data_IF_691172308531
#
_entry.id   IF_691172308531
#
_cell.length_a   1.000
_cell.length_b   1.000
_cell.length_c   1.000
_cell.angle_alpha   90.00
_cell.angle_beta   90.00
_cell.angle_gamma   90.00
#
_symmetry.space_group_name_H-M   'P 1'
#
loop_
_entity.id
_entity.type
_entity.pdbx_description
1 polymer ?
#
# COMPACT_ATOMS: atom_id res chain seq x y z
N UNK A 1 -22.62 -20.00 23.96
CA UNK A 1 -24.19 -19.75 23.41
C UNK A 1 -24.18 -21.19 22.57
N UNK A 2 -23.47 -21.16 21.53
CA UNK A 2 -24.24 -22.08 20.65
C UNK A 2 -23.96 -23.89 20.93
N UNK A 3 -22.46 -24.23 22.09
CA UNK A 3 -22.37 -25.10 22.82
C UNK A 3 -23.37 -25.34 23.77
N UNK A 4 -23.81 -24.69 24.20
CA UNK A 4 -24.87 -24.48 25.09
C UNK A 4 -26.47 -25.54 24.31
N UNK A 5 -26.35 -24.27 23.49
CA UNK A 5 -27.79 -24.76 22.62
C UNK A 5 -27.67 -26.60 22.44
N UNK A 6 -26.51 -26.82 21.83
CA UNK A 6 -25.93 -27.83 21.10
C UNK A 6 -26.20 -28.92 21.83
N UNK A 7 -25.67 -28.64 23.35
CA UNK A 7 -25.81 -29.63 24.47
C UNK A 7 -27.33 -30.22 25.00
N UNK A 8 -27.97 -28.72 24.58
CA UNK A 8 -29.52 -28.69 24.95
C UNK A 8 -30.57 -29.64 24.34
N UNK A 9 -29.82 -29.58 22.77
CA UNK A 9 -30.21 -30.27 21.88
C UNK A 9 -30.50 -31.99 21.99
N UNK A 10 -29.08 -32.49 22.33
CA UNK A 10 -28.40 -33.27 22.31
C UNK A 10 -29.27 -34.26 23.48
N UNK A 11 -29.95 -33.04 24.25
CA UNK A 11 -31.11 -34.13 25.96
C UNK A 11 -32.22 -33.51 24.93
N UNK A 12 -32.58 -33.18 23.87
CA UNK A 12 -33.77 -33.89 23.20
C UNK A 12 -35.17 -32.36 23.14
N UNK A 13 -34.07 -31.38 23.49
CA UNK A 13 -35.20 -29.78 23.36
C UNK A 13 -34.95 -29.27 21.78
N UNK A 14 -35.95 -28.83 21.80
CA UNK A 14 -35.86 -28.02 20.20
C UNK A 14 -35.96 -26.39 21.00
N UNK A 15 -35.30 -25.47 19.85
CA UNK A 15 -35.05 -24.08 19.83
C UNK A 15 -35.71 -23.68 18.31
N UNK A 16 -35.94 -22.56 18.47
CA UNK A 16 -36.29 -21.85 17.57
C UNK A 16 -35.06 -20.41 17.72
N UNK A 17 -34.53 -20.42 16.84
CA UNK A 17 -33.35 -19.40 16.83
C UNK A 17 -33.41 -18.36 15.89
N UNK A 18 -33.88 -17.03 16.89
CA UNK A 18 -33.52 -16.06 16.14
C UNK A 18 -32.05 -15.02 16.03
N UNK A 19 -30.98 -15.68 15.09
CA UNK A 19 -29.90 -15.54 15.22
C UNK A 19 -29.32 -14.34 13.98
N UNK A 20 -28.39 -13.98 14.26
CA UNK A 20 -27.33 -13.48 13.12
C UNK A 20 -26.68 -15.10 11.94
N UNK A 21 -26.61 -14.44 10.98
CA UNK A 21 -25.67 -15.25 9.80
C UNK A 21 -24.81 -15.81 10.38
N UNK A 22 -24.02 -15.48 11.17
CA UNK A 22 -22.67 -16.13 11.36
C UNK A 22 -23.04 -17.55 12.40
N UNK A 23 -24.07 -17.32 13.16
CA UNK A 23 -24.76 -19.08 14.01
C UNK A 23 -24.69 -19.79 13.33
N UNK A 24 -25.65 -19.22 11.87
CA UNK A 24 -25.73 -20.59 10.73
C UNK A 24 -24.77 -21.61 10.18
N UNK A 25 -23.43 -20.56 10.03
CA UNK A 25 -22.52 -21.18 9.42
C UNK A 25 -21.62 -21.80 10.31
N UNK A 26 -21.50 -21.16 11.70
CA UNK A 26 -20.64 -21.69 12.63
C UNK A 26 -21.67 -23.31 12.99
N UNK A 27 -22.62 -23.45 13.25
CA UNK A 27 -23.43 -24.72 13.48
C UNK A 27 -23.09 -25.52 12.14
N UNK A 28 -23.70 -24.89 11.05
CA UNK A 28 -23.29 -26.27 9.71
C UNK A 28 -21.75 -26.53 9.59
N UNK A 29 -20.51 -25.86 10.47
CA UNK A 29 -19.18 -26.07 10.32
C UNK A 29 -18.64 -25.79 8.74
N UNK A 30 -19.40 -24.54 8.16
CA UNK A 30 -19.09 -23.59 7.08
C UNK A 30 -17.67 -23.17 7.71
N UNK A 31 -16.31 -23.56 7.06
CA UNK A 31 -14.70 -23.29 7.28
C UNK A 31 -14.96 -21.46 6.84
N UNK A 32 -14.56 -20.49 7.78
CA UNK A 32 -14.49 -19.62 7.35
C UNK A 32 -13.84 -19.35 6.31
N UNK A 33 -13.99 -18.29 5.49
CA UNK A 33 -13.23 -17.65 4.17
C UNK A 33 -12.48 -16.49 4.87
N UNK A 34 -11.16 -16.61 4.18
CA UNK A 34 -10.67 -15.21 4.35
C UNK A 34 -11.27 -14.12 3.83
N UNK A 35 -10.82 -12.60 4.74
CA UNK A 35 -11.42 -11.57 3.72
C UNK A 35 -11.10 -11.69 2.35
N UNK A 36 -11.89 -10.80 1.38
CA UNK A 36 -11.54 -10.60 0.17
C UNK A 36 -11.00 -9.72 0.24
N UNK A 37 -10.13 -9.24 -0.88
CA UNK A 37 -9.36 -8.62 -1.24
C UNK A 37 -9.43 -7.44 -2.75
N UNK A 38 -8.41 -6.47 -2.93
CA UNK A 38 -8.93 -5.90 -4.47
C UNK A 38 -8.28 -6.70 -5.43
N UNK A 39 -7.46 -7.78 -4.85
CA UNK A 39 -6.66 -8.47 -6.03
C UNK A 39 -7.50 -9.55 -6.73
N UNK A 40 -8.04 -10.35 -5.68
CA UNK A 40 -8.81 -11.32 -5.31
C UNK A 40 -10.21 -10.85 -6.57
N UNK A 41 -10.69 -10.17 -7.05
CA UNK A 41 -11.43 -9.57 -7.49
C UNK A 41 -10.92 -8.81 -8.88
N UNK A 42 -9.46 -8.53 -9.25
CA UNK A 42 -8.56 -8.29 -10.13
C UNK A 42 -8.76 -6.77 -10.34
N UNK A 43 -8.50 -6.47 -9.11
CA UNK A 43 -9.49 -4.86 -9.34
C UNK A 43 -8.02 -3.40 -9.31
N UNK A 44 -6.61 -4.38 -9.02
CA UNK A 44 -5.52 -3.49 -8.59
C UNK A 44 -5.14 -2.51 -10.03
N UNK A 45 -5.49 -3.08 -11.27
CA UNK A 45 -4.93 -1.98 -12.61
C UNK A 45 -6.00 -0.74 -12.58
N UNK A 46 -7.25 -0.48 -11.72
CA UNK A 46 -8.04 0.97 -12.14
C UNK A 46 -7.53 1.78 -11.00
N UNK A 47 -6.55 3.00 -11.66
CA UNK A 47 -6.05 4.12 -11.05
C UNK A 47 -7.54 5.12 -10.84
N UNK A 48 -8.28 4.91 -10.36
CA UNK A 48 -9.51 5.49 -9.38
C UNK A 48 -9.47 5.36 -8.17
N UNK A 49 -10.04 6.41 -7.43
CA UNK A 49 -10.22 6.73 -5.89
C UNK A 49 -11.40 5.26 -5.23
N UNK A 50 -11.21 4.96 -4.24
CA UNK A 50 -12.14 4.25 -3.65
C UNK A 50 -13.43 5.62 -3.22
N UNK A 51 -14.41 5.05 -2.74
CA UNK A 51 -15.50 6.10 -2.13
C UNK A 51 -16.24 5.78 -1.18
N UNK A 52 -16.15 5.99 0.14
CA UNK A 52 -16.63 6.11 1.39
C UNK A 52 -17.50 6.74 1.78
N UNK A 53 -18.09 6.68 2.37
CA UNK A 53 -19.84 7.27 2.85
C UNK A 53 -20.49 7.00 4.05
N UNK A 54 -20.50 7.62 5.16
CA UNK A 54 -20.62 7.93 6.41
C UNK A 54 -21.52 9.07 6.55
N UNK A 55 -22.35 8.38 6.62
CA UNK A 55 -24.47 9.14 7.31
C UNK A 55 -24.25 9.35 8.62
N UNK A 56 -23.86 8.23 9.40
CA UNK A 56 -24.69 7.85 10.93
C UNK A 56 -24.28 8.75 11.81
N UNK A 57 -24.63 9.38 12.65
CA UNK A 57 -23.76 10.27 13.95
C UNK A 57 -24.11 8.94 15.38
N UNK A 58 -23.33 7.68 15.37
CA UNK A 58 -23.21 7.39 16.53
C UNK A 58 -21.95 7.12 17.77
N UNK A 59 -21.63 7.46 18.55
CA UNK A 59 -20.69 7.03 19.36
C UNK A 59 -19.71 6.23 18.87
N UNK A 60 -19.99 4.94 18.08
CA UNK A 60 -19.21 4.02 17.87
C UNK A 60 -18.50 4.50 16.11
N UNK A 61 -19.44 4.77 15.38
CA UNK A 61 -18.89 5.29 13.98
C UNK A 61 -18.17 6.53 14.34
N UNK A 62 -18.86 7.66 14.97
CA UNK A 62 -17.67 8.62 15.49
C UNK A 62 -16.21 8.20 15.70
N UNK A 63 -16.37 7.21 16.67
CA UNK A 63 -14.52 6.81 17.10
C UNK A 63 -13.94 6.06 15.43
N UNK A 64 -14.71 5.14 14.99
CA UNK A 64 -14.14 4.41 13.99
C UNK A 64 -13.84 5.32 12.95
N UNK A 65 -14.51 6.76 12.91
CA UNK A 65 -13.87 7.45 11.87
C UNK A 65 -12.82 8.48 11.88
N UNK A 66 -12.47 8.92 13.51
CA UNK A 66 -11.37 9.24 13.84
C UNK A 66 -10.33 8.30 14.05
N UNK A 67 -10.70 7.53 14.10
CA UNK A 67 -9.59 6.58 13.90
C UNK A 67 -9.05 6.17 12.61
N UNK A 68 -9.59 6.11 11.72
CA UNK A 68 -9.63 6.28 9.68
C UNK A 68 -8.85 7.32 9.69
N UNK A 69 -9.18 8.65 10.39
CA UNK A 69 -8.73 9.65 9.95
C UNK A 69 -6.79 10.08 10.25
N UNK A 70 -7.04 9.02 11.58
CA UNK A 70 -5.79 9.03 12.24
C UNK A 70 -4.91 8.27 11.21
N UNK A 71 -5.27 7.01 11.12
CA UNK A 71 -4.55 6.33 10.34
C UNK A 71 -4.29 6.60 8.77
N UNK A 72 -5.00 7.35 7.92
CA UNK A 72 -5.23 6.98 6.73
C UNK A 72 -5.33 8.40 6.21
N UNK A 73 -4.95 9.53 6.90
CA UNK A 73 -5.37 10.93 6.73
C UNK A 73 -3.92 11.72 5.96
N UNK A 74 -3.09 10.92 5.14
CA UNK A 74 -2.04 11.11 4.80
C UNK A 74 -2.51 10.82 3.15
N UNK A 75 -3.66 9.90 2.76
CA UNK A 75 -4.20 9.81 1.32
C UNK A 75 -5.75 9.69 1.37
N UNK A 76 -6.21 9.79 2.49
CA UNK A 76 -7.76 10.21 2.68
C UNK A 76 -8.30 11.72 2.07
N UNK A 77 -9.13 12.03 1.44
CA UNK A 77 -10.09 13.22 1.19
C UNK A 77 -10.65 12.87 2.11
N UNK A 78 -11.18 14.15 2.78
CA UNK A 78 -12.58 14.28 4.09
C UNK A 78 -13.32 15.45 2.66
N UNK A 79 -14.27 14.89 3.00
CA UNK A 79 -15.38 15.43 2.54
C UNK A 79 -16.47 15.87 3.48
N UNK A 80 -16.88 16.88 4.33
CA UNK A 80 -17.90 16.88 5.38
C UNK A 80 -19.26 18.14 4.77
N UNK A 81 -20.35 16.86 4.88
CA UNK A 81 -21.47 17.64 4.42
C UNK A 81 -22.15 18.28 5.69
N UNK A 82 -22.07 19.22 5.56
CA UNK A 82 -23.15 20.16 6.83
C UNK A 82 -24.41 19.95 6.94
N UNK A 83 -24.76 19.06 8.28
CA UNK A 83 -25.92 18.69 8.38
C UNK A 83 -26.92 19.60 8.66
N UNK A 84 -26.41 21.42 8.99
CA UNK A 84 -27.65 22.24 9.14
C UNK A 84 -28.05 22.72 8.27
N UNK A 85 -26.87 22.94 7.17
CA UNK A 85 -27.33 23.04 5.50
C UNK A 85 -28.38 21.89 5.30
N UNK A 86 -28.11 20.87 5.14
CA UNK A 86 -29.17 19.92 4.73
C UNK A 86 -30.49 19.75 5.33
N UNK A 87 -31.01 20.16 6.37
CA UNK A 87 -32.09 19.69 7.33
C UNK A 87 -32.46 20.89 7.72
N UNK A 88 -32.24 21.89 7.93
CA UNK A 88 -32.75 23.42 8.34
C UNK A 88 -32.96 24.25 7.85
N UNK A 89 -31.66 25.01 7.01
CA UNK A 89 -32.00 25.77 5.72
C UNK A 89 -32.68 25.95 4.42
N UNK A 90 -32.29 26.74 3.75
CA UNK A 90 -33.39 26.51 2.52
C UNK A 90 -33.12 25.86 1.17
N UNK A 91 -34.34 25.35 0.48
CA UNK A 91 -33.64 24.42 -0.48
C UNK A 91 -32.66 24.47 -1.46
N UNK A 92 -32.15 25.64 -1.60
CA UNK A 92 -31.21 26.27 -2.26
C UNK A 92 -29.82 26.07 -1.85
N UNK A 93 -29.66 26.28 -0.46
CA UNK A 93 -28.50 26.03 0.54
C UNK A 93 -28.28 24.14 0.51
N UNK A 94 -29.49 24.08 0.54
CA UNK A 94 -29.49 22.25 0.32
C UNK A 94 -28.22 22.04 -0.62
N UNK A 95 -29.07 22.54 -2.22
CA UNK A 95 -28.61 21.85 -3.39
C UNK A 95 -27.29 22.62 -3.43
N UNK A 96 -26.25 23.39 -2.83
CA UNK A 96 -25.55 24.03 -3.29
C UNK A 96 -24.35 23.05 -2.42
N UNK A 97 -24.93 22.66 -1.22
CA UNK A 97 -24.11 22.00 -0.74
C UNK A 97 -23.96 20.34 -1.38
N UNK A 98 -25.25 19.72 -1.81
CA UNK A 98 -24.91 18.66 -2.55
C UNK A 98 -24.25 18.65 -3.72
N UNK A 99 -24.16 20.08 -4.48
CA UNK A 99 -23.34 19.99 -5.96
C UNK A 99 -22.34 20.23 -5.33
N UNK A 100 -21.63 20.98 -4.02
CA UNK A 100 -20.30 21.30 -3.87
C UNK A 100 -19.53 20.35 -3.55
N UNK A 101 -20.17 19.27 -2.46
CA UNK A 101 -19.79 17.81 -2.54
C UNK A 101 -19.29 16.94 -3.82
N UNK A 102 -20.93 16.72 -4.36
CA UNK A 102 -20.51 15.52 -5.68
C UNK A 102 -19.28 16.09 -6.45
N UNK A 103 -18.99 17.75 -6.41
CA UNK A 103 -18.41 18.15 -7.57
C UNK A 103 -16.95 17.76 -7.35
N UNK A 104 -16.69 17.93 -5.80
CA UNK A 104 -15.53 17.54 -5.29
C UNK A 104 -15.06 16.31 -5.23
N UNK A 105 -16.05 15.63 -4.89
CA UNK A 105 -15.87 13.90 -4.46
C UNK A 105 -15.36 13.32 -5.84
N UNK A 106 -16.07 14.16 -7.59
CA UNK A 106 -15.69 13.80 -8.66
C UNK A 106 -14.07 13.91 -8.97
N UNK A 107 -13.81 15.45 -9.17
CA UNK A 107 -12.69 15.67 -9.11
C UNK A 107 -11.59 14.22 -7.93
N UNK A 108 -11.57 14.20 -6.93
CA UNK A 108 -10.81 13.63 -5.87
C UNK A 108 -11.13 11.84 -6.47
N UNK A 109 -11.63 11.60 -6.99
CA UNK A 109 -11.72 10.62 -7.36
C UNK A 109 -11.55 10.23 -8.95
N UNK A 110 -11.15 10.92 -9.68
CA UNK A 110 -10.73 11.50 -11.21
C UNK A 110 -9.40 11.75 -10.53
N UNK A 111 -9.01 12.09 -9.81
CA UNK A 111 -7.29 11.57 -9.24
C UNK A 111 -6.96 11.06 -8.58
N UNK A 112 -7.35 9.71 -8.68
CA UNK A 112 -7.19 8.64 -8.09
C UNK A 112 -6.92 8.72 -6.51
N UNK A 113 -8.25 9.45 -5.49
CA UNK A 113 -7.84 9.57 -4.03
C UNK A 113 -8.99 9.21 -3.43
N UNK A 114 -8.36 7.85 -2.12
CA UNK A 114 -9.54 7.73 -1.71
C UNK A 114 -10.74 8.82 -0.63
N UNK A 115 -11.89 8.56 -1.34
CA UNK A 115 -12.37 10.23 -1.24
C UNK A 115 -13.90 9.39 0.28
N UNK A 116 -13.19 10.12 1.60
CA UNK A 116 -13.90 10.01 2.31
C UNK A 116 -15.85 11.01 2.79
N UNK A 117 -17.14 10.67 2.16
CA UNK A 117 -18.39 11.56 2.42
C UNK A 117 -18.58 11.25 3.76
N UNK A 118 -18.27 12.62 5.05
CA UNK A 118 -19.11 12.05 6.05
C UNK A 118 -19.98 13.23 6.30
N UNK A 119 -21.11 13.13 7.13
CA UNK A 119 -22.01 14.22 7.67
C UNK A 119 -20.98 14.97 8.81
N UNK A 120 -21.46 16.07 9.13
CA UNK A 120 -20.92 16.45 10.04
C UNK A 120 -21.40 16.29 11.68
N UNK A 121 -20.60 15.90 12.44
CA UNK A 121 -20.25 14.97 13.77
C UNK A 121 -20.96 15.94 14.97
N UNK A 122 -21.71 17.47 14.65
CA UNK A 122 -22.56 17.86 15.40
C UNK A 122 -23.88 17.05 15.35
N UNK A 123 -23.95 16.76 16.83
CA UNK A 123 -26.15 16.45 17.24
C UNK A 123 -26.78 17.03 16.99
N UNK A 124 -27.44 17.14 15.75
CA UNK A 124 -28.31 18.18 15.74
C UNK A 124 -29.97 16.97 15.84
N UNK A 125 -30.36 16.65 16.94
CA UNK A 125 -31.85 16.15 17.36
C UNK A 125 -33.03 17.57 17.53
N UNK A 126 -33.94 16.89 17.21
CA UNK A 126 -35.32 17.45 17.01
C UNK A 126 -35.44 17.59 18.32
N UNK A 127 -37.14 18.36 18.91
CA UNK A 127 -37.19 18.44 20.28
C UNK A 127 -37.89 17.33 19.81
N UNK A 128 -38.75 16.27 19.19
CA UNK A 128 -39.24 15.45 19.14
C UNK A 128 -38.77 14.00 18.58
N UNK A 129 -38.96 13.00 18.98
CA UNK A 129 -38.53 11.85 18.46
C UNK A 129 -38.97 11.71 16.57
N UNK A 130 -40.29 12.28 16.10
CA UNK A 130 -40.69 12.40 15.06
C UNK A 130 -39.64 13.95 14.41
N UNK A 131 -39.87 14.16 14.61
CA UNK A 131 -38.20 15.43 14.09
C UNK A 131 -37.18 15.25 14.09
N UNK A 132 -36.58 14.21 14.71
CA UNK A 132 -35.42 13.65 14.66
C UNK A 132 -35.44 12.22 13.79
N UNK A 133 -36.54 11.71 13.31
CA UNK A 133 -36.64 11.32 12.29
C UNK A 133 -36.45 11.52 10.97
N UNK A 134 -37.27 12.79 10.74
CA UNK A 134 -37.44 13.76 9.70
C UNK A 134 -36.02 14.24 9.39
N UNK A 135 -35.30 14.37 10.19
CA UNK A 135 -34.06 15.35 9.98
C UNK A 135 -33.01 14.72 9.51
N UNK A 136 -33.02 12.54 10.06
CA UNK A 136 -32.44 11.59 9.64
C UNK A 136 -32.40 11.21 8.18
N UNK A 137 -33.99 11.45 7.97
CA UNK A 137 -34.27 11.59 6.44
C UNK A 137 -33.56 12.32 5.41
N UNK A 138 -33.50 13.84 5.74
CA UNK A 138 -33.46 14.94 5.17
C UNK A 138 -31.90 14.73 4.73
N UNK A 139 -31.28 13.86 5.46
CA UNK A 139 -29.43 13.65 5.70
C UNK A 139 -29.47 12.74 4.86
N UNK A 140 -29.91 11.62 4.92
CA UNK A 140 -29.80 10.03 4.03
C UNK A 140 -30.59 10.51 2.91
N UNK A 141 -31.49 11.50 2.11
CA UNK A 141 -31.93 11.78 0.86
C UNK A 141 -30.69 13.06 0.37
N UNK A 142 -30.22 13.74 1.32
CA UNK A 142 -28.94 14.34 0.40
C UNK A 142 -27.70 13.44 0.09
N UNK A 143 -27.33 12.67 1.38
CA UNK A 143 -26.50 11.19 0.77
C UNK A 143 -26.77 10.96 -0.19
N UNK A 144 -27.70 10.40 -0.69
CA UNK A 144 -27.96 9.48 -1.84
C UNK A 144 -28.15 10.68 -3.17
N UNK A 145 -28.08 11.85 -2.78
CA UNK A 145 -28.42 12.81 -3.80
C UNK A 145 -26.93 13.17 -4.47
N UNK A 146 -25.92 13.10 -3.55
CA UNK A 146 -24.88 13.52 -3.49
C UNK A 146 -23.80 12.00 -4.58
N UNK A 147 -24.45 11.20 -4.15
CA UNK A 147 -23.95 9.29 -4.56
C UNK A 147 -24.49 9.60 -6.14
N UNK A 148 -25.51 10.03 -5.89
CA UNK A 148 -26.17 9.94 -7.76
C UNK A 148 -25.70 10.91 -8.25
N UNK A 149 -25.35 12.13 -8.17
CA UNK A 149 -24.48 13.31 -8.99
C UNK A 149 -23.15 13.21 -9.47
N UNK A 150 -22.37 11.82 -8.00
CA UNK A 150 -21.03 11.44 -8.98
C UNK A 150 -21.02 10.93 -10.15
N UNK A 151 -20.08 11.07 -11.41
CA UNK A 151 -20.44 11.06 -12.56
C UNK A 151 -19.13 9.85 -12.71
N UNK A 152 -17.69 10.24 -12.06
CA UNK A 152 -16.67 9.69 -11.68
C UNK A 152 -16.83 7.94 -11.31
N UNK A 153 -16.26 6.97 -12.22
CA UNK A 153 -16.69 5.45 -11.65
C UNK A 153 -15.70 5.21 -10.42
N UNK A 154 -16.10 4.82 -8.63
CA UNK A 154 -15.53 4.45 -8.10
C UNK A 154 -14.80 3.43 -8.04
N UNK A 155 -13.85 2.78 -8.03
CA UNK A 155 -12.77 1.28 -7.85
C UNK A 155 -13.75 1.05 -6.82
N UNK A 156 -14.04 1.13 -5.75
CA UNK A 156 -15.13 0.53 -4.60
C UNK A 156 -15.73 1.66 -3.79
N UNK A 157 -16.55 1.26 -3.40
CA UNK A 157 -17.64 1.84 -2.65
C UNK A 157 -17.86 1.27 -1.41
N UNK A 158 -18.01 1.84 -0.16
CA UNK A 158 -17.81 2.07 1.21
C UNK A 158 -18.79 2.23 1.84
N UNK A 159 -20.39 1.58 2.25
CA UNK A 159 -21.09 2.58 3.06
C UNK A 159 -21.38 1.65 4.19
N UNK A 160 -21.19 3.44 5.47
CA UNK A 160 -21.02 2.63 6.92
C UNK A 160 -22.82 3.06 7.52
N UNK A 161 -23.33 1.96 7.90
CA UNK A 161 -24.91 2.18 8.89
C UNK A 161 -25.98 1.40 7.66
N UNK A 162 -26.63 0.89 8.93
CA UNK A 162 -27.63 0.13 8.44
C UNK A 162 -28.91 0.95 6.75
N UNK A 163 -29.39 1.93 7.16
CA UNK A 163 -29.80 3.01 6.50
C UNK A 163 -29.32 3.50 5.52
N UNK A 164 -27.85 3.85 5.63
CA UNK A 164 -27.17 4.38 4.74
C UNK A 164 -26.63 3.59 3.42
N UNK A 165 -26.34 2.41 4.25
CA UNK A 165 -25.51 1.20 2.83
C UNK A 165 -26.99 0.75 2.16
N UNK A 166 -28.34 0.59 2.53
CA UNK A 166 -29.41 0.25 1.85
C UNK A 166 -30.42 1.61 0.69
N UNK A 167 -29.97 2.52 1.26
CA UNK A 167 -30.47 3.57 0.55
C UNK A 167 -29.38 3.93 -0.63
N UNK A 168 -27.60 3.97 -0.25
CA UNK A 168 -27.09 3.88 -1.34
C UNK A 168 -27.28 3.21 -2.55
N UNK A 169 -26.87 1.74 -2.06
CA UNK A 169 -27.28 0.44 -2.76
C UNK A 169 -28.43 1.22 -3.88
N UNK A 170 -30.09 0.91 -3.39
CA UNK A 170 -30.81 0.67 -4.17
C UNK A 170 -31.31 2.01 -4.77
N UNK A 171 -31.21 3.58 -3.80
CA UNK A 171 -31.65 4.61 -4.35
C UNK A 171 -30.73 5.52 -5.53
N UNK A 172 -28.96 5.61 -4.66
CA UNK A 172 -28.27 5.93 -5.18
C UNK A 172 -27.53 5.69 -6.78
N UNK A 173 -27.42 4.20 -6.84
CA UNK A 173 -26.41 3.27 -7.25
C UNK A 173 -28.01 2.45 -8.31
N UNK A 174 -28.61 2.69 -7.46
CA UNK A 174 -29.93 2.11 -8.54
C UNK A 174 -30.04 0.16 -8.71
N UNK A 175 -28.84 -0.22 -7.83
CA UNK A 175 -28.87 -1.99 -7.87
C UNK A 175 -30.41 -2.15 -7.12
N UNK A 176 -30.86 -3.22 -8.48
CA UNK A 176 -31.50 -3.67 -8.01
C UNK A 176 -31.44 -5.61 -8.06
N UNK A 177 -29.87 -6.19 -8.07
CA UNK A 177 -29.43 -7.36 -7.61
C UNK A 177 -27.81 -7.14 -7.73
N UNK A 178 -27.47 -7.74 -6.40
CA UNK A 178 -26.10 -8.00 -6.58
C UNK A 178 -25.68 -8.98 -6.14
N UNK A 179 -24.26 -9.65 -6.73
CA UNK A 179 -23.90 -10.85 -5.84
C UNK A 179 -22.87 -10.66 -4.90
N UNK A 180 -23.30 -10.98 -3.78
CA UNK A 180 -22.22 -11.48 -2.43
C UNK A 180 -21.09 -12.54 -2.94
N UNK A 181 -20.12 -11.66 -3.13
CA UNK A 181 -18.71 -12.44 -2.83
C UNK A 181 -17.91 -12.99 -2.04
N UNK A 182 -18.14 -12.26 -0.64
CA UNK A 182 -17.39 -12.49 0.42
C UNK A 182 -18.08 -11.17 1.36
N UNK A 183 -16.76 -11.33 1.84
CA UNK A 183 -16.87 -10.00 3.12
C UNK A 183 -15.32 -9.88 2.87
N UNK A 184 -15.56 -8.38 3.60
CA UNK A 184 -14.27 -7.13 3.20
C UNK A 184 -13.21 -7.55 4.65
N UNK A 185 -13.97 -7.64 5.54
CA UNK A 185 -13.85 -8.37 7.12
C UNK A 185 -14.72 -9.27 8.12
N UNK A 186 -14.30 -9.69 8.76
CA UNK A 186 -15.01 -10.72 9.56
C UNK A 186 -16.99 -9.97 10.09
N UNK A 187 -17.74 -10.20 8.97
CA UNK A 187 -18.76 -9.53 9.37
C UNK A 187 -19.54 -8.37 8.58
N UNK A 188 -18.87 -8.07 8.13
CA UNK A 188 -19.02 -6.93 6.85
C UNK A 188 -18.80 -7.32 5.13
N UNK A 189 -20.47 -7.19 4.87
CA UNK A 189 -20.18 -8.27 3.39
C UNK A 189 -19.90 -7.36 2.40
N UNK A 190 -19.37 -7.91 1.42
CA UNK A 190 -18.65 -7.23 -0.01
C UNK A 190 -19.77 -7.94 -0.75
N UNK A 191 -20.59 -6.84 -1.76
CA UNK A 191 -21.26 -7.13 -2.95
C UNK A 191 -20.59 -6.55 -4.13
N UNK A 192 -20.66 -7.47 -5.55
CA UNK A 192 -20.47 -7.13 -6.42
C UNK A 192 -21.96 -6.80 -7.26
N UNK A 193 -21.76 -5.26 -7.66
CA UNK A 193 -23.46 -4.70 -8.01
C UNK A 193 -23.90 -5.48 -9.62
N UNK A 194 -25.11 -5.80 -9.80
CA UNK A 194 -25.27 -5.85 -11.24
C UNK A 194 -25.38 -5.30 -12.27
N UNK A 195 -25.28 -5.71 -13.73
CA UNK A 195 -25.01 -4.57 -14.62
C UNK A 195 -26.40 -3.52 -14.84
N UNK A 196 -27.32 -3.44 -13.97
CA UNK A 196 -28.41 -2.39 -14.21
C UNK A 196 -28.11 -1.24 -13.01
N UNK A 197 -27.12 -1.44 -12.45
CA UNK A 197 -26.86 -0.25 -11.19
C UNK A 197 -26.16 0.61 -12.82
N UNK A 198 -25.87 1.94 -11.98
CA UNK A 198 -24.85 3.35 -11.77
C UNK A 198 -23.84 2.83 -12.62
N UNK A 199 -22.97 2.00 -11.72
CA UNK A 199 -21.72 1.31 -11.74
C UNK A 199 -21.29 -0.33 -11.66
N UNK A 200 -21.70 -0.70 -12.75
CA UNK A 200 -21.98 -2.55 -13.38
C UNK A 200 -20.69 -2.90 -12.79
N UNK A 201 -20.73 -3.70 -11.74
CA UNK A 201 -19.18 -4.46 -11.36
C UNK A 201 -18.64 -3.96 -10.16
N UNK A 202 -19.23 -2.62 -10.13
CA UNK A 202 -18.11 -1.99 -8.39
C UNK A 202 -18.59 -2.73 -7.34
N UNK A 203 -17.80 -2.77 -6.27
CA UNK A 203 -17.68 -3.77 -5.44
C UNK A 203 -18.37 -2.73 -4.62
N UNK A 204 -19.27 -2.92 -3.61
CA UNK A 204 -19.90 -2.06 -2.83
C UNK A 204 -19.71 -3.16 -1.30
N UNK A 205 -18.90 -2.41 -0.24
CA UNK A 205 -18.66 -3.38 1.09
C UNK A 205 -19.96 -2.33 1.76
N UNK A 206 -20.50 -3.40 2.61
CA UNK A 206 -21.47 -2.68 3.49
C UNK A 206 -21.09 -2.91 4.83
N UNK A 207 -20.89 -1.85 5.26
CA UNK A 207 -20.31 -1.72 6.70
C UNK A 207 -21.43 -1.93 7.92
N UNK A 208 -21.83 -2.71 8.52
CA UNK A 208 -22.97 -2.70 9.53
C UNK A 208 -22.73 -1.37 10.83
N UNK A 209 -23.91 -1.21 11.22
CA UNK A 209 -23.58 0.31 12.10
C UNK A 209 -22.86 -0.49 13.52
N UNK A 210 -22.77 -1.68 13.53
CA UNK A 210 -22.65 -2.14 14.84
C UNK A 210 -21.27 -3.43 14.72
N UNK A 211 -21.17 -3.81 13.80
CA UNK A 211 -19.91 -4.68 13.62
C UNK A 211 -18.48 -3.80 13.91
N UNK A 212 -17.24 -4.24 13.79
CA UNK A 212 -15.50 -4.27 14.26
C UNK A 212 -15.51 -3.69 15.66
N UNK A 213 -14.29 -3.55 15.91
CA UNK A 213 -13.99 -2.24 16.89
C UNK A 213 -13.55 -0.72 16.29
N UNK A 214 -12.46 -0.55 17.01
CA UNK A 214 -12.58 1.14 16.66
C UNK A 214 -11.59 1.03 15.16
N UNK A 215 -10.70 0.22 14.81
CA UNK A 215 -9.63 0.26 13.74
C UNK A 215 -10.32 -0.50 12.54
N UNK A 216 -11.22 -1.30 12.54
CA UNK A 216 -12.28 -2.36 11.27
C UNK A 216 -12.65 -0.98 10.10
N UNK A 217 -12.84 -0.13 10.68
CA UNK A 217 -13.11 0.77 9.35
C UNK A 217 -11.88 1.64 9.00
N UNK A 218 -10.64 1.77 9.47
CA UNK A 218 -9.08 1.87 9.05
C UNK A 218 -9.03 0.68 7.94
N UNK A 219 -8.66 -0.49 8.87
CA UNK A 219 -8.06 -1.58 8.63
C UNK A 219 -8.85 -1.96 7.00
N UNK A 220 -10.27 -1.97 6.69
CA UNK A 220 -10.89 -1.98 5.41
C UNK A 220 -10.61 -1.13 4.79
N UNK A 221 -10.67 -0.14 4.87
CA UNK A 221 -10.25 1.20 3.93
C UNK A 221 -8.58 0.81 3.59
N UNK A 222 -7.84 1.25 4.52
CA UNK A 222 -6.27 0.42 4.10
C UNK A 222 -6.00 -1.08 3.28
N UNK A 223 -6.73 -2.12 3.48
CA UNK A 223 -6.71 -3.11 2.62
C UNK A 223 -7.48 -3.06 1.50
N UNK A 224 -8.26 -1.97 1.06
CA UNK A 224 -9.22 -1.33 -0.34
C UNK A 224 -8.51 -0.33 -0.50
N UNK A 225 -7.47 0.65 -0.08
CA UNK A 225 -7.05 1.63 -0.98
C UNK A 225 -5.96 1.14 -1.78
N UNK A 226 -5.29 1.99 -3.12
CA UNK A 226 -4.33 1.52 -3.83
C UNK A 226 -3.48 1.30 -3.42
N UNK A 227 -2.32 1.15 -2.80
CA UNK A 227 -1.17 1.22 -2.60
C UNK A 227 -0.69 2.17 -2.84
N UNK A 228 0.36 3.38 -1.88
CA UNK A 228 0.97 3.82 -2.89
C UNK A 228 1.99 3.53 -3.76
N UNK A 229 3.08 2.37 -3.56
CA UNK A 229 3.68 1.50 -4.30
C UNK A 229 3.09 0.52 -4.77
N UNK A 230 3.44 0.20 -6.05
CA UNK A 230 2.91 -1.41 -6.94
C UNK A 230 3.13 -2.59 -6.22
N UNK A 231 4.39 -2.00 -5.58
CA UNK A 231 4.95 -3.56 -5.15
C UNK A 231 6.70 -2.84 -4.25
N UNK A 232 6.38 -4.09 -2.73
CA UNK A 232 8.31 -3.71 -2.18
C UNK A 232 9.48 -4.04 -2.85
N UNK A 233 10.55 -3.33 -2.57
CA UNK A 233 11.84 -3.96 -2.59
C UNK A 233 11.40 -5.11 -2.35
N UNK A 234 11.45 -6.11 -1.45
CA UNK A 234 11.62 -7.28 -1.24
C UNK A 234 10.79 -7.96 -2.37
N UNK A 235 9.12 -7.60 -2.42
CA UNK A 235 8.58 -8.46 -3.07
C UNK A 235 8.83 -8.53 -5.15
N UNK A 236 9.51 -7.35 -5.21
CA UNK A 236 10.12 -7.69 -6.42
C UNK A 236 11.11 -8.73 -7.08
N UNK A 237 11.99 -8.72 -5.60
CA UNK A 237 13.30 -9.40 -6.24
C UNK A 237 13.19 -10.69 -5.35
N UNK A 238 11.76 -10.97 -4.59
CA UNK A 238 11.01 -12.71 -4.68
C UNK A 238 10.52 -12.53 -6.04
N UNK A 239 9.77 -12.24 -6.50
CA UNK A 239 9.49 -12.06 -7.98
C UNK A 239 10.28 -12.16 -9.32
N UNK A 240 11.25 -11.56 -9.26
CA UNK A 240 12.52 -12.11 -10.29
C UNK A 240 13.75 -13.46 -9.62
N UNK A 241 13.18 -13.45 -8.55
CA UNK A 241 14.24 -14.99 -8.45
C UNK A 241 13.37 -16.06 -8.87
N UNK A 242 11.75 -15.99 -8.25
CA UNK A 242 11.20 -17.26 -8.40
C UNK A 242 10.88 -17.06 -10.22
N UNK A 243 10.69 -15.78 -11.41
CA UNK A 243 11.13 -15.46 -12.37
C UNK A 243 12.05 -16.17 -12.91
N UNK A 244 13.75 -16.64 -12.21
CA UNK A 244 14.76 -16.74 -12.92
C UNK A 244 15.24 -15.45 -13.89
N UNK A 245 14.57 -13.96 -13.56
CA UNK A 245 15.05 -12.73 -14.35
C UNK A 245 15.69 -12.09 -13.11
N UNK A 246 16.28 -10.69 -13.50
CA UNK A 246 16.63 -9.48 -12.51
C UNK A 246 15.88 -8.56 -12.43
N UNK A 247 16.08 -7.66 -11.66
CA UNK A 247 15.60 -6.46 -11.79
C UNK A 247 16.56 -5.27 -11.91
N UNK A 248 16.21 -4.19 -13.37
CA UNK A 248 17.53 -3.24 -13.46
C UNK A 248 17.29 -2.17 -11.97
N UNK A 249 18.15 -1.87 -11.59
CA UNK A 249 18.71 -0.65 -10.77
C UNK A 249 19.47 0.21 -11.53
N UNK A 250 18.62 1.91 -11.92
CA UNK A 250 19.35 2.49 -12.26
C UNK A 250 19.24 4.03 -11.60
N UNK A 251 20.82 4.85 -11.41
CA UNK A 251 20.67 6.03 -10.82
C UNK A 251 20.28 6.77 -11.58
N UNK A 252 19.57 7.98 -10.80
CA UNK A 252 18.78 8.64 -11.28
C UNK A 252 19.54 10.11 -10.60
N UNK A 253 20.00 11.21 -11.48
CA UNK A 253 20.46 12.76 -10.78
C UNK A 253 19.31 13.56 -10.92
N UNK A 254 18.20 13.43 -11.48
CA UNK A 254 17.46 14.76 -12.25
C UNK A 254 16.14 14.32 -12.44
N UNK A 255 15.21 14.86 -12.00
CA UNK A 255 12.96 14.75 -12.68
C UNK A 255 13.69 13.79 -13.87
N UNK A 256 14.09 14.55 -15.13
CA UNK A 256 14.23 13.60 -16.39
C UNK A 256 14.82 12.21 -16.43
N UNK A 257 16.15 12.24 -15.37
CA UNK A 257 16.50 10.75 -15.82
C UNK A 257 15.51 9.61 -14.57
N UNK A 258 14.90 10.05 -13.75
CA UNK A 258 13.30 9.52 -13.26
C UNK A 258 12.47 9.34 -14.11
N UNK A 259 11.69 10.50 -14.90
CA UNK A 259 11.00 9.95 -15.97
C UNK A 259 11.20 8.93 -17.17
N UNK A 260 12.79 8.86 -17.18
CA UNK A 260 13.50 8.59 -18.41
C UNK A 260 13.65 6.75 -18.09
N UNK A 261 13.67 6.73 -16.87
CA UNK A 261 14.01 5.04 -16.07
C UNK A 261 12.07 4.43 -16.01
N UNK A 262 11.26 5.49 -15.53
CA UNK A 262 9.88 4.95 -15.90
C UNK A 262 8.93 4.77 -16.97
N UNK A 263 9.48 5.33 -18.29
CA UNK A 263 8.65 5.27 -19.08
C UNK A 263 9.19 3.97 -20.25
N UNK A 264 10.62 3.95 -19.58
CA UNK A 264 11.23 2.88 -20.57
C UNK A 264 10.53 1.66 -19.63
N UNK A 265 10.29 1.13 -18.74
CA UNK A 265 10.17 0.37 -17.74
C UNK A 265 8.70 0.16 -18.04
N UNK A 266 7.65 0.61 -18.57
CA UNK A 266 6.49 1.03 -18.79
C UNK A 266 6.14 0.41 -19.93
N UNK A 267 7.18 1.05 -21.09
CA UNK A 267 7.20 0.35 -22.48
C UNK A 267 7.63 -0.98 -22.56
N UNK A 268 8.58 -1.73 -21.70
CA UNK A 268 8.93 -2.79 -21.54
C UNK A 268 8.24 -3.90 -20.55
N UNK A 269 7.25 -3.07 -19.90
CA UNK A 269 6.24 -3.86 -19.04
C UNK A 269 7.45 -4.58 -18.15
N UNK A 270 8.38 -3.95 -17.87
CA UNK A 270 9.16 -4.57 -16.88
C UNK A 270 9.31 -3.87 -15.36
N UNK A 271 9.87 -4.40 -14.17
CA UNK A 271 9.87 -3.76 -12.80
C UNK A 271 11.49 -3.17 -12.95
N UNK A 272 11.36 -2.03 -11.86
CA UNK A 272 12.51 -1.23 -12.41
C UNK A 272 12.88 -0.81 -10.72
N UNK A 273 14.52 -0.28 -10.77
CA UNK A 273 14.85 0.13 -9.15
C UNK A 273 15.12 1.92 -9.79
N UNK A 274 14.75 2.94 -8.93
CA UNK A 274 15.12 4.32 -9.20
C UNK A 274 16.13 4.37 -7.75
N UNK A 275 17.66 4.39 -8.47
CA UNK A 275 18.33 4.68 -7.50
C UNK A 275 19.28 5.53 -7.06
N UNK A 276 19.40 6.26 -6.02
CA UNK A 276 20.01 7.86 -5.50
C UNK A 276 21.24 7.46 -4.76
N UNK A 277 22.13 8.06 -5.30
CA UNK A 277 23.92 7.87 -4.70
C UNK A 277 23.75 8.95 -4.14
N UNK A 278 24.47 9.14 -2.53
CA UNK A 278 24.81 10.01 -1.87
C UNK A 278 25.18 11.39 -2.81
N UNK A 279 26.24 11.28 -4.04
CA UNK A 279 26.35 12.85 -4.71
C UNK A 279 25.21 13.33 -5.00
N UNK A 280 23.99 12.29 -5.83
CA UNK A 280 22.87 13.11 -6.11
C UNK A 280 22.06 13.50 -5.26
N UNK A 281 21.37 13.00 -4.08
CA UNK A 281 21.02 13.29 -3.14
C UNK A 281 21.29 14.96 -2.16
N UNK A 282 22.76 14.54 -2.40
CA UNK A 282 23.66 15.86 -1.96
C UNK A 282 23.24 17.52 -2.72
N UNK A 283 23.43 16.96 -4.08
CA UNK A 283 23.03 17.86 -5.42
C UNK A 283 21.00 17.98 -5.20
N UNK A 284 20.35 17.14 -5.13
CA UNK A 284 19.03 17.04 -5.55
C UNK A 284 18.52 17.53 -4.60
N UNK A 285 18.95 17.32 -3.60
CA UNK A 285 18.36 17.37 -1.89
C UNK A 285 16.73 16.30 -1.74
N UNK A 286 16.05 16.88 -0.53
CA UNK A 286 14.76 16.01 -0.50
C UNK A 286 14.13 16.23 -1.74
N UNK A 287 13.84 17.42 -2.74
CA UNK A 287 12.95 17.24 -3.85
C UNK A 287 13.53 16.50 -4.69
N UNK A 288 14.93 15.78 -4.91
CA UNK A 288 14.66 14.58 -5.62
C UNK A 288 14.04 13.47 -5.36
N UNK A 289 14.55 13.37 -3.82
CA UNK A 289 14.15 12.24 -3.50
C UNK A 289 12.61 11.73 -3.61
N UNK A 290 11.68 12.66 -3.50
CA UNK A 290 10.08 13.22 -3.58
C UNK A 290 9.83 13.25 -5.10
N UNK A 291 10.61 13.39 -5.90
CA UNK A 291 10.56 13.08 -7.70
C UNK A 291 10.18 11.67 -7.89
N UNK A 292 11.75 10.92 -7.38
CA UNK A 292 11.75 9.81 -7.84
C UNK A 292 10.35 8.85 -6.86
N UNK A 293 10.01 8.98 -6.06
CA UNK A 293 8.87 8.69 -4.81
C UNK A 293 7.84 8.91 -5.69
N UNK A 294 7.44 9.86 -6.23
CA UNK A 294 6.30 10.21 -6.82
C UNK A 294 6.09 9.66 -8.18
N UNK A 295 7.33 9.69 -8.92
CA UNK A 295 7.17 8.86 -10.25
C UNK A 295 7.11 7.50 -9.70
N UNK A 296 7.87 6.89 -8.98
CA UNK A 296 7.67 5.37 -8.66
C UNK A 296 6.38 5.07 -8.46
N UNK A 297 5.20 5.87 -7.38
CA UNK A 297 3.72 5.78 -7.38
C UNK A 297 3.35 5.94 -8.65
N UNK A 298 3.37 6.76 -9.94
CA UNK A 298 2.87 6.80 -10.57
C UNK A 298 3.17 5.85 -11.66
N UNK A 299 3.73 5.07 -11.91
CA UNK A 299 4.21 3.90 -12.44
C UNK A 299 3.18 2.71 -12.80
N UNK A 300 3.03 1.93 -13.92
CA UNK A 300 1.78 1.28 -14.16
C UNK A 300 2.61 -0.23 -14.36
N UNK A 301 4.25 0.22 -13.91
CA UNK A 301 4.84 -1.46 -13.94
C UNK A 301 5.23 -1.05 -12.14
N UNK A 302 5.82 -2.09 -11.50
CA UNK A 302 6.51 -2.31 -10.28
C UNK A 302 7.52 -1.65 -9.56
N UNK A 303 7.93 -0.10 -9.73
CA UNK A 303 9.01 0.87 -9.34
C UNK A 303 9.37 0.67 -8.01
N UNK A 304 10.57 1.09 -7.57
CA UNK A 304 11.02 1.43 -6.28
C UNK A 304 11.98 1.94 -6.17
N UNK A 305 12.10 3.10 -4.94
CA UNK A 305 13.58 4.09 -4.60
C UNK A 305 14.46 3.43 -4.00
N UNK A 306 15.22 3.51 -4.04
CA UNK A 306 16.76 2.84 -3.41
C UNK A 306 18.14 3.80 -3.23
N UNK A 307 18.17 3.69 -1.77
CA UNK A 307 19.08 4.81 -1.48
C UNK A 307 20.47 3.92 -1.29
N UNK A 308 21.37 4.34 -2.51
CA UNK A 308 22.76 3.58 -3.20
C UNK A 308 23.52 4.22 -2.13
N UNK A 309 25.39 3.15 -2.11
CA UNK A 309 26.02 3.63 -1.67
C UNK A 309 25.84 4.23 -0.09
N UNK A 310 25.51 4.01 0.86
CA UNK A 310 25.41 4.92 2.19
C UNK A 310 26.53 4.56 3.11
N UNK A 311 27.59 5.67 3.46
CA UNK A 311 28.55 5.16 4.26
C UNK A 311 28.66 5.31 5.56
N UNK A 312 27.88 6.89 5.72
CA UNK A 312 27.90 7.25 7.15
C UNK A 312 26.86 7.21 7.98
N UNK A 313 26.74 7.11 9.04
CA UNK A 313 25.44 6.87 10.03
C UNK A 313 24.27 7.49 9.72
N UNK A 314 25.16 9.00 9.79
CA UNK A 314 24.01 10.25 10.17
C UNK A 314 23.34 10.07 8.41
N UNK A 315 23.77 10.10 7.27
CA UNK A 315 23.03 9.77 5.90
C UNK A 315 22.11 8.64 5.89
N UNK A 316 22.59 7.35 6.54
CA UNK A 316 21.92 6.45 6.82
C UNK A 316 20.10 6.70 7.30
N UNK A 317 20.52 7.18 8.31
CA UNK A 317 19.55 7.18 9.79
C UNK A 317 18.54 8.45 9.12
N UNK A 318 19.19 9.33 8.36
CA UNK A 318 18.42 10.67 7.66
C UNK A 318 17.79 9.68 6.45
N UNK A 319 18.25 8.70 5.84
CA UNK A 319 17.06 8.26 4.53
C UNK A 319 15.94 7.30 5.03
N UNK A 320 16.38 6.80 6.49
CA UNK A 320 14.84 5.85 7.03
C UNK A 320 13.65 6.60 6.58
N UNK A 321 13.73 8.60 6.69
CA UNK A 321 12.66 8.75 6.81
C UNK A 321 12.31 10.07 5.21
N UNK A 322 13.15 9.43 4.18
CA UNK A 322 13.04 10.54 3.15
C UNK A 322 11.98 9.88 2.39
N UNK A 323 11.38 8.31 2.25
CA UNK A 323 10.65 7.87 1.57
C UNK A 323 10.99 6.80 0.89
N UNK A 324 12.68 6.38 0.88
CA UNK A 324 13.08 5.12 0.14
C UNK A 324 12.39 4.37 1.28
N UNK A 325 12.13 3.11 -0.12
CA UNK A 325 11.97 1.93 0.01
C UNK A 325 13.00 0.72 0.24
N UNK A 326 13.87 0.81 0.15
CA UNK A 326 14.92 0.32 0.18
C UNK A 326 16.37 1.07 0.32
N UNK A 327 17.34 0.57 1.04
CA UNK A 327 18.94 1.69 1.47
C UNK A 327 20.14 0.30 1.11
N UNK A 328 21.14 0.79 0.73
CA UNK A 328 22.51 -0.07 1.09
C UNK A 328 23.21 0.30 2.20
N UNK A 329 23.90 -0.43 2.89
CA UNK A 329 24.73 -0.04 3.87
C UNK A 329 26.08 -0.43 3.41
N UNK A 330 26.87 0.29 2.78
CA UNK A 330 28.48 0.02 2.35
C UNK A 330 29.32 0.55 3.53
N UNK A 331 29.83 -0.43 4.16
CA UNK A 331 30.68 -1.00 5.02
C UNK A 331 32.15 -1.29 4.51
N UNK A 332 32.26 -1.49 3.46
CA UNK A 332 32.82 -2.22 2.45
C UNK A 332 34.47 -2.02 3.40
N UNK A 333 34.48 -0.41 3.16
CA UNK A 333 35.84 -0.09 4.01
C UNK A 333 36.52 -0.31 5.55
N UNK A 334 35.17 -0.87 6.21
CA UNK A 334 35.62 -1.20 7.30
C UNK A 334 36.25 -2.52 7.87
N UNK A 335 36.71 -2.99 8.62
CA UNK A 335 36.95 -4.31 9.09
C UNK A 335 35.46 -5.01 9.11
N UNK A 336 35.73 -6.54 8.97
CA UNK A 336 34.55 -7.66 8.79
C UNK A 336 33.34 -7.16 9.86
N UNK A 337 34.58 -7.36 11.00
CA UNK A 337 33.71 -7.27 12.86
C UNK A 337 33.02 -5.80 13.15
N UNK A 338 33.38 -4.69 12.32
CA UNK A 338 32.98 -3.69 12.37
C UNK A 338 31.71 -3.27 11.21
N UNK A 339 32.05 -4.09 10.15
CA UNK A 339 31.03 -3.81 9.13
C UNK A 339 29.69 -4.92 9.68
N UNK A 340 29.59 -5.75 9.86
CA UNK A 340 28.78 -6.72 10.55
C UNK A 340 27.89 -5.95 12.19
N UNK A 341 28.73 -5.06 12.59
CA UNK A 341 28.21 -4.58 13.94
C UNK A 341 27.60 -3.11 13.30
N UNK A 342 27.94 -2.56 12.39
CA UNK A 342 27.11 -1.28 11.71
C UNK A 342 26.27 -1.52 11.13
N UNK A 343 26.34 -2.54 9.73
CA UNK A 343 25.18 -3.08 9.01
C UNK A 343 23.58 -3.82 9.60
N UNK A 344 24.27 -4.45 10.94
CA UNK A 344 23.44 -5.01 11.80
C UNK A 344 22.36 -3.77 12.94
N UNK A 345 23.04 -2.73 12.85
CA UNK A 345 22.66 -1.60 13.29
C UNK A 345 21.55 -1.09 12.41
N UNK A 346 21.88 -0.79 11.51
CA UNK A 346 21.17 0.04 10.46
C UNK A 346 20.08 -0.78 9.95
N UNK A 347 20.23 -2.14 9.62
CA UNK A 347 19.24 -3.29 9.46
C UNK A 347 18.03 -3.04 10.70
N UNK A 348 18.34 -3.44 11.55
CA UNK A 348 17.45 -3.12 12.50
C UNK A 348 16.67 -1.76 12.59
N UNK A 349 17.12 -0.84 12.61
CA UNK A 349 16.41 0.53 12.14
C UNK A 349 15.64 0.72 10.89
N UNK A 350 15.77 0.25 9.81
CA UNK A 350 15.55 0.16 8.31
C UNK A 350 14.31 -0.91 8.32
N UNK A 351 14.35 -2.02 9.58
CA UNK A 351 13.03 -2.89 8.89
C UNK A 351 11.78 -2.83 10.16
N UNK A 352 12.56 -1.71 11.06
CA UNK A 352 11.07 -1.02 11.65
C UNK A 352 10.80 -0.11 10.99
N UNK A 353 10.97 -0.08 9.86
CA UNK A 353 10.11 0.88 8.89
C UNK A 353 9.58 -0.09 7.55
N UNK A 354 9.89 -1.15 7.60
CA UNK A 354 9.78 -1.73 6.65
C UNK A 354 10.55 -1.80 5.34
N UNK A 355 11.44 -1.54 5.92
CA UNK A 355 12.60 -0.48 4.40
C UNK A 355 13.73 -2.14 4.41
N UNK A 356 13.62 -2.38 2.93
CA UNK A 356 14.81 -3.75 3.08
C UNK A 356 15.96 -3.26 2.93
N UNK A 357 16.69 -3.57 3.50
CA UNK A 357 18.14 -3.54 3.50
C UNK A 357 19.34 -4.15 2.66
N UNK A 358 20.32 -3.53 1.80
CA UNK A 358 21.05 -3.85 1.13
C UNK A 358 22.89 -3.57 1.55
N UNK A 359 23.55 -4.59 1.54
CA UNK A 359 24.93 -4.40 1.79
C UNK A 359 25.90 -5.24 1.34
N UNK A 360 27.11 -4.17 1.25
CA UNK A 360 28.20 -4.65 0.33
C UNK A 360 29.37 -5.54 1.72
N UNK A 361 29.89 -6.35 0.88
CA UNK A 361 30.55 -7.34 0.92
C UNK A 361 31.73 -8.00 0.08
N UNK A 362 32.92 -7.12 0.35
CA UNK A 362 34.46 -7.09 -0.52
C UNK A 362 34.36 -5.25 -0.66
N UNK A 363 35.11 -5.34 -1.79
CA UNK A 363 34.98 -4.03 -2.57
C UNK A 363 35.16 -3.62 -3.67
N UNK A 364 34.46 -2.99 -4.66
CA UNK A 364 34.70 -2.95 -5.89
C UNK A 364 35.89 -1.89 -6.10
N UNK A 365 36.30 -2.23 -7.41
CA UNK A 365 37.49 -0.81 -7.96
C UNK A 365 36.55 -0.38 -9.13
N UNK A 366 37.07 1.24 -9.43
CA UNK A 366 36.38 1.78 -10.34
C UNK A 366 36.14 3.24 -9.68
N UNK A 367 35.48 4.12 -10.63
CA UNK A 367 34.88 5.25 -10.51
C UNK A 367 33.70 5.61 -10.49
N UNK A 368 33.06 5.85 -9.62
CA UNK A 368 31.23 6.36 -9.52
C UNK A 368 31.04 7.36 -8.80
N UNK A 369 30.80 8.83 -9.41
CA UNK A 369 30.06 9.75 -9.01
C UNK A 369 30.75 10.23 -7.76
N UNK A 370 32.44 10.39 -7.83
CA UNK A 370 33.67 10.87 -7.29
C UNK A 370 34.11 10.21 -6.20
N UNK A 371 33.38 9.34 -6.20
CA UNK A 371 33.80 7.88 -5.15
C UNK A 371 34.81 7.16 -6.25
N UNK A 372 35.74 7.12 -5.65
CA UNK A 372 37.18 6.46 -6.24
C UNK A 372 37.40 5.42 -5.13
N UNK A 373 37.82 3.40 -5.96
CA UNK A 373 38.47 3.04 -5.30
C UNK A 373 38.98 2.61 -6.21
N UNK A 374 40.64 2.40 -5.87
CA UNK A 374 42.25 1.81 -6.54
C UNK A 374 41.74 0.30 -6.69
N UNK A 375 42.59 -0.10 -8.11
CA UNK A 375 42.55 -1.71 -8.24
C UNK A 375 42.91 -2.79 -7.21
N UNK A 376 44.08 -1.62 -5.96
CA UNK A 376 45.13 -2.60 -5.26
C UNK A 376 43.94 -2.49 -4.23
N UNK A 377 42.78 -1.72 -3.75
CA UNK A 377 41.96 -2.35 -2.88
C UNK A 377 40.63 -2.65 -3.17
N UNK A 378 40.53 -3.25 -4.52
CA UNK A 378 39.52 -4.58 -4.57
C UNK A 378 39.76 -5.57 -4.19
N UNK A 379 38.60 -6.00 -3.48
CA UNK A 379 38.46 -6.73 -2.68
C UNK A 379 37.33 -8.25 -3.42
N UNK A 380 37.70 -9.35 -3.54
CA UNK A 380 36.81 -10.05 -4.07
C UNK A 380 35.63 -10.85 -2.51
N UNK A 381 34.57 -11.17 -2.94
CA UNK A 381 33.70 -11.30 -1.63
C UNK A 381 34.49 -12.98 -1.14
N UNK A 382 34.31 -13.05 -0.17
CA UNK A 382 34.38 -14.66 0.68
C UNK A 382 33.27 -15.18 0.43
N UNK A 383 33.25 -16.20 0.54
CA UNK A 383 31.50 -17.54 0.50
C UNK A 383 31.32 -17.45 1.62
N UNK A 384 32.74 -18.00 2.70
CA UNK A 384 32.95 -18.00 3.75
C UNK A 384 32.35 -17.19 4.70
N UNK A 385 32.47 -15.91 4.84
CA UNK A 385 32.62 -14.38 4.90
C UNK A 385 30.76 -13.85 4.48
N UNK A 386 30.63 -14.02 3.57
CA UNK A 386 29.44 -13.80 3.25
C UNK A 386 28.01 -14.28 4.28
N UNK A 387 28.52 -15.92 4.47
CA UNK A 387 27.58 -16.60 5.26
C UNK A 387 27.16 -16.11 6.59
N UNK A 388 28.11 -15.85 7.06
CA UNK A 388 28.43 -14.88 8.75
C UNK A 388 27.97 -13.46 8.22
N UNK A 389 28.45 -13.07 7.51
CA UNK A 389 27.96 -11.39 7.30
C UNK A 389 26.05 -11.43 7.04
N UNK A 390 25.54 -12.23 6.28
CA UNK A 390 24.43 -12.70 6.10
C UNK A 390 23.47 -12.99 7.45
N UNK A 391 23.94 -13.92 7.77
CA UNK A 391 23.44 -14.67 9.77
C UNK A 391 23.53 -13.36 10.69
N UNK A 392 24.15 -12.72 10.97
CA UNK A 392 24.80 -11.47 11.81
C UNK A 392 24.23 -10.32 12.04
N UNK A 393 23.83 -10.41 10.65
CA UNK A 393 23.57 -8.34 10.05
C UNK A 393 22.23 -8.84 9.93
N UNK A 394 21.26 -9.94 9.23
CA UNK A 394 19.87 -9.51 8.87
C UNK A 394 19.76 -8.96 7.83
N UNK A 395 20.51 -8.39 6.85
CA UNK A 395 20.64 -8.09 5.41
C UNK A 395 19.37 -8.88 4.91
N UNK A 396 18.66 -8.05 3.71
CA UNK A 396 18.07 -8.93 2.74
C UNK A 396 18.32 -8.77 1.98
N UNK A 397 19.64 -8.10 0.89
CA UNK A 397 19.99 -8.42 -0.02
C UNK A 397 21.87 -8.02 0.12
N UNK A 398 22.81 -9.05 -0.34
CA UNK A 398 23.94 -9.19 -0.68
C UNK A 398 24.62 -8.24 -1.64
N UNK A 399 25.54 -7.32 -1.82
CA UNK A 399 26.26 -6.79 -3.02
C UNK A 399 27.42 -7.82 -2.99
N UNK A 400 27.86 -8.40 -4.09
CA UNK A 400 28.88 -9.44 -3.79
C UNK A 400 30.21 -8.66 -4.78
N UNK A 401 31.22 -8.28 -5.08
CA UNK A 401 32.32 -8.56 -5.67
C UNK A 401 32.77 -10.03 -6.63
N UNK A 402 32.42 -10.16 -7.51
CA UNK A 402 33.09 -11.14 -8.21
C UNK A 402 34.31 -10.40 -9.48
N UNK A 403 34.79 -9.42 -9.42
CA UNK A 403 35.85 -9.21 -10.18
C UNK A 403 34.78 -7.86 -11.20
N UNK A 404 33.68 -7.52 -10.69
CA UNK A 404 33.04 -6.66 -11.51
C UNK A 404 33.53 -4.95 -11.01
N UNK A 405 33.74 -3.98 -11.88
CA UNK A 405 34.35 -2.88 -11.64
C UNK A 405 32.83 -1.51 -12.50
N UNK A 406 33.44 -0.46 -11.06
CA UNK A 406 32.46 0.58 -11.65
C UNK A 406 32.63 1.32 -12.47
N UNK A 407 32.32 1.78 -13.85
CA UNK A 407 32.53 3.01 -15.04
C UNK A 407 32.82 1.41 -15.82
N UNK A 408 34.15 2.17 -16.11
CA UNK A 408 34.56 1.47 -17.96
C UNK A 408 35.97 0.31 -17.51
N UNK A 409 35.34 -1.05 -17.63
CA UNK A 409 35.64 -2.38 -17.86
C UNK A 409 37.36 -1.98 -18.21
N UNK A 410 38.43 -2.59 -18.52
CA UNK A 410 40.02 -2.59 -18.93
C UNK A 410 39.52 -3.44 -20.02
N UNK A 411 40.55 -3.13 -21.09
CA UNK A 411 40.41 -3.24 -22.70
C UNK A 411 39.96 -5.32 -22.85
N UNK A 412 40.58 -6.13 -21.72
CA UNK A 412 40.72 -7.13 -21.52
C UNK A 412 38.77 -7.64 -21.30
N UNK A 413 38.24 -7.00 -21.04
CA UNK A 413 36.74 -6.79 -20.71
C UNK A 413 36.31 -7.56 -19.27
N UNK A 414 35.59 -7.55 -18.75
CA UNK A 414 34.88 -8.27 -17.35
C UNK A 414 35.38 -9.35 -17.16
N UNK A 415 36.20 -9.60 -16.04
CA UNK A 415 36.75 -10.88 -15.44
C UNK A 415 36.07 -11.36 -14.13
N UNK A 416 34.63 -12.08 -14.88
CA UNK A 416 34.19 -12.17 -13.59
C UNK A 416 33.98 -13.84 -13.03
N UNK A 417 33.72 -13.75 -11.89
CA UNK A 417 33.91 -15.29 -11.15
C UNK A 417 32.91 -15.94 -10.51
N UNK A 418 31.95 -16.20 -11.12
CA UNK A 418 30.83 -16.67 -11.40
C UNK A 418 30.77 -18.01 -10.41
N UNK A 419 31.80 -18.70 -9.90
CA UNK A 419 31.91 -19.39 -9.20
C UNK A 419 31.42 -19.19 -7.47
N UNK A 420 31.65 -17.52 -7.21
CA UNK A 420 31.66 -16.93 -5.94
C UNK A 420 30.28 -16.51 -5.72
N UNK A 421 29.31 -16.63 -6.87
CA UNK A 421 27.86 -16.79 -6.57
C UNK A 421 26.95 -17.78 -5.57
N UNK A 422 27.88 -18.96 -5.70
CA UNK A 422 27.55 -20.79 -4.87
C UNK A 422 27.63 -20.48 -3.73
N UNK A 423 27.19 -19.58 -2.80
CA UNK A 423 26.94 -19.32 -1.61
C UNK A 423 25.86 -20.16 -1.22
N UNK A 424 26.07 -20.83 0.15
CA UNK A 424 25.18 -21.89 0.80
C UNK A 424 24.50 -21.30 2.10
N UNK A 425 22.96 -20.83 2.23
CA UNK A 425 22.58 -20.05 3.81
C UNK A 425 22.14 -21.68 4.54
N UNK A 426 22.52 -21.44 5.83
CA UNK A 426 21.95 -22.26 6.99
C UNK A 426 20.49 -22.19 7.42
N UNK A 427 20.00 -20.75 7.45
CA UNK A 427 18.79 -19.97 8.00
C UNK A 427 18.68 -18.91 6.87
N UNK A 428 17.26 -19.44 6.00
CA UNK A 428 16.76 -18.68 4.67
C UNK A 428 16.13 -17.70 5.74
N UNK A 429 16.62 -16.10 5.18
CA UNK A 429 16.00 -14.61 5.03
C UNK A 429 17.08 -13.89 4.22
N UNK A 430 18.06 -13.98 3.60
CA UNK A 430 18.63 -13.58 1.98
C UNK A 430 18.67 -14.77 0.88
N UNK A 431 17.76 -13.88 0.02
CA UNK A 431 17.65 -13.98 -1.02
C UNK A 431 17.99 -13.65 -2.67
N UNK A 432 18.76 -12.51 -1.93
CA UNK A 432 19.10 -11.80 -3.54
C UNK A 432 20.59 -11.65 -3.33
N UNK A 433 21.12 -11.49 -4.69
CA UNK A 433 22.66 -10.85 -5.23
C UNK A 433 22.09 -9.71 -5.83
N UNK A 434 23.04 -8.62 -5.02
CA UNK A 434 22.83 -7.56 -6.27
C UNK A 434 24.77 -7.57 -6.72
N UNK A 435 24.67 -7.57 -8.02
CA UNK A 435 25.98 -7.56 -8.68
C UNK A 435 25.99 -6.58 -9.58
N UNK A 436 26.17 -5.03 -9.09
CA UNK A 436 27.03 -3.80 -9.79
C UNK A 436 27.51 -4.48 -10.97
N UNK A 437 26.68 -4.01 -12.03
CA UNK A 437 27.24 -4.58 -13.35
C UNK A 437 27.56 -2.82 -14.42
N UNK A 438 28.22 -2.23 -13.96
CA UNK A 438 28.36 -0.95 -15.15
C UNK A 438 28.63 -1.07 -16.02
N UNK A 439 28.36 -0.81 -17.15
CA UNK A 439 28.20 -0.33 -18.73
C UNK A 439 28.91 -2.47 -19.39
N UNK A 440 28.18 -2.96 -18.91
CA UNK A 440 28.13 -4.59 -20.01
C UNK A 440 27.28 -4.68 -21.04
N UNK A 441 27.67 -4.18 -22.43
CA UNK A 441 26.62 -4.81 -23.16
C UNK A 441 26.68 -6.30 -23.31
N UNK A 442 25.66 -6.67 -22.79
CA UNK A 442 24.98 -8.29 -22.97
C UNK A 442 24.39 -8.40 -24.05
N UNK A 443 25.26 -8.78 -24.93
CA UNK A 443 25.21 -9.19 -26.52
C UNK A 443 24.42 -10.49 -26.44
N UNK A 444 23.33 -10.44 -27.21
CA UNK A 444 22.28 -11.23 -26.74
C UNK A 444 22.37 -12.44 -27.61
#
# INVERSE_FOLDING_TARGET
MLLCIEQAELRGKSFLCRTAASFVSTRIGIIPKAPILPKDLGINKERKGGLIVVGSYVPKTTKQVEELKLQCGHFLKKLEVSVDKLAMKSLEEREEEINRVAEMANLFLGASKETLIMTSRELITGKTACESLEINFKVSSALVEIVRQISTRPRYILAKGGITSSDLATKALEAKCAKVVGQALAGIPLWQLGPESRHPGVPYIVFPGNVGDSKALADVVKSWALPSRLSSTKELLLNAERGGYAVGAFNVYNMEGAEAVVAAAEEENSPAILQIHPSALKQGGIPLVACCVSAAEQANVPITVHFEHGTSKQELVEALDLGFDSLMVDGSHLSLKDNIAYTKYISLLAHSKNMLVEAELGRLSGTEDDLTVEDYEARLTDVNQAEEFIDETGIDALAVCIGNVHGKYPASGPNLRFDLLKVKYKQSNVSYFSVAIDNVRIES
#
